data_IF_580793107936
#
_entry.id   IF_580793107936
#
_cell.length_a   1.000
_cell.length_b   1.000
_cell.length_c   1.000
_cell.angle_alpha   90.00
_cell.angle_beta   90.00
_cell.angle_gamma   90.00
#
_symmetry.space_group_name_H-M   'P 1'
#
loop_
_entity.id
_entity.type
_entity.pdbx_description
1 polymer ?
#
# COMPACT_ATOMS: atom_id res chain seq x y z
N UNK A 1 -15.97 15.07 6.07
CA UNK A 1 -17.20 14.60 4.82
C UNK A 1 -17.11 13.11 5.09
N UNK A 2 -18.51 12.84 5.06
CA UNK A 2 -19.12 11.49 5.38
C UNK A 2 -18.92 10.69 3.63
N UNK A 3 -18.36 9.56 3.87
CA UNK A 3 -18.28 8.74 2.08
C UNK A 3 -19.88 8.01 2.27
N UNK A 4 -20.05 7.92 1.13
CA UNK A 4 -21.40 7.38 1.43
C UNK A 4 -20.95 5.95 1.21
N UNK A 5 -21.83 4.90 2.05
CA UNK A 5 -21.93 3.49 2.07
C UNK A 5 -22.35 3.05 0.70
N UNK A 6 -21.98 3.06 -0.52
CA UNK A 6 -22.26 2.26 -1.36
C UNK A 6 -20.95 2.84 -1.91
N UNK A 7 -20.19 3.93 -1.58
CA UNK A 7 -18.68 3.88 -2.59
C UNK A 7 -18.13 3.00 -2.56
N UNK A 8 -17.10 2.63 -3.36
CA UNK A 8 -16.00 1.76 -3.47
C UNK A 8 -14.94 2.64 -2.54
N UNK A 9 -14.64 2.26 -1.32
CA UNK A 9 -13.00 2.98 -0.84
C UNK A 9 -11.23 2.93 -1.74
N UNK A 10 -10.82 3.46 -1.74
CA UNK A 10 -9.27 3.40 -2.13
C UNK A 10 -8.44 4.36 -1.30
N UNK A 11 -8.12 3.60 0.15
CA UNK A 11 -6.79 4.16 0.59
C UNK A 11 -5.28 4.43 -0.20
N UNK A 12 -5.41 5.53 -0.21
CA UNK A 12 -4.01 5.90 -0.96
C UNK A 12 -2.72 6.40 -0.05
N UNK A 13 -1.57 5.36 0.26
CA UNK A 13 -0.67 5.73 0.95
C UNK A 13 0.87 6.05 0.57
N UNK A 14 1.44 6.70 0.82
CA UNK A 14 3.23 6.75 0.96
C UNK A 14 3.35 5.73 1.73
N UNK A 15 4.89 4.98 0.84
CA UNK A 15 5.68 3.93 1.52
C UNK A 15 6.72 3.76 1.83
N UNK A 16 7.04 3.75 3.48
CA UNK A 16 7.82 3.80 4.70
C UNK A 16 8.62 2.54 4.67
N UNK A 17 7.66 1.77 5.68
CA UNK A 17 8.17 0.92 5.41
C UNK A 17 7.40 -0.46 5.31
N UNK A 18 7.85 -1.90 5.53
CA UNK A 18 6.84 -2.91 5.21
C UNK A 18 5.58 -3.25 6.10
N UNK A 19 5.82 -2.34 7.40
CA UNK A 19 4.75 -2.16 7.97
C UNK A 19 3.73 -1.52 7.91
N UNK A 20 3.41 -0.52 6.98
CA UNK A 20 2.94 -0.29 6.74
C UNK A 20 1.40 -0.73 6.33
N UNK A 21 1.52 -1.84 5.83
CA UNK A 21 0.40 -3.09 5.66
C UNK A 21 -0.37 -3.40 6.86
N UNK A 22 0.48 -3.45 7.63
CA UNK A 22 -0.38 -4.41 8.82
C UNK A 22 -0.79 -3.00 9.74
N UNK A 23 -0.51 -1.85 10.11
CA UNK A 23 -0.84 -0.56 10.16
C UNK A 23 -1.91 -0.37 9.83
N UNK A 24 -1.75 -0.23 8.65
CA UNK A 24 -3.65 0.52 7.92
C UNK A 24 -3.76 -0.55 7.98
N UNK A 25 -3.83 -2.26 7.86
CA UNK A 25 -4.53 -3.18 7.94
C UNK A 25 -5.30 -3.03 9.48
N UNK A 26 -4.60 -2.61 10.45
CA UNK A 26 -5.14 -2.75 11.79
C UNK A 26 -6.16 -1.53 12.21
N UNK A 27 -5.46 -0.35 11.59
CA UNK A 27 -6.49 0.36 11.67
C UNK A 27 -8.05 0.70 11.07
N UNK A 28 -8.16 -0.11 9.86
CA UNK A 28 -9.00 -0.35 9.04
C UNK A 28 -9.85 -1.39 9.42
N UNK A 29 -9.53 -2.13 10.28
CA UNK A 29 -10.15 -3.62 10.32
C UNK A 29 -11.25 -3.93 11.22
N UNK A 30 -11.35 -2.92 11.85
CA UNK A 30 -12.82 -2.76 13.03
C UNK A 30 -14.36 -2.63 11.35
N UNK A 31 -13.92 -1.80 10.58
CA UNK A 31 -15.14 -0.98 9.33
C UNK A 31 -14.74 -1.77 8.34
N UNK A 32 -13.65 -2.72 7.46
CA UNK A 32 -13.96 -3.11 6.35
C UNK A 32 -12.55 -4.02 6.15
N UNK A 33 -13.07 -5.39 5.49
CA UNK A 33 -11.39 -5.67 4.48
C UNK A 33 -11.16 -5.59 3.90
N UNK A 34 -9.56 -4.99 4.20
CA UNK A 34 -8.64 -4.31 2.88
C UNK A 34 -8.07 -5.66 1.98
N UNK A 35 -8.14 -4.75 0.73
CA UNK A 35 -7.62 -5.62 -0.58
C UNK A 35 -6.70 -4.82 -0.99
N UNK A 36 -5.01 -5.24 -0.81
CA UNK A 36 -3.96 -4.53 -1.25
C UNK A 36 -2.83 -5.37 -2.64
N UNK A 37 -2.17 -4.62 -2.87
CA UNK A 37 -1.08 -4.97 -4.24
C UNK A 37 0.52 -5.39 -3.32
N UNK A 38 1.06 -6.84 -3.30
CA UNK A 38 1.88 -6.73 -2.64
C UNK A 38 3.09 -7.67 -3.64
N UNK A 39 4.15 -6.97 -3.51
CA UNK A 39 5.21 -7.56 -4.72
C UNK A 39 5.46 -8.72 -3.97
N UNK A 40 6.49 -9.87 -5.51
CA UNK A 40 6.75 -11.00 -5.02
C UNK A 40 7.90 -11.55 -3.98
N UNK A 41 8.34 -10.13 -3.66
CA UNK A 41 8.98 -11.02 -2.14
C UNK A 41 8.34 -11.37 -1.34
N UNK A 42 7.02 -10.92 -1.10
CA UNK A 42 6.00 -11.42 -0.18
C UNK A 42 5.65 -13.36 -0.67
N UNK A 43 6.13 -13.97 -1.96
CA UNK A 43 5.42 -14.99 -1.80
C UNK A 43 5.89 -16.50 -1.24
N UNK A 44 6.47 -16.17 -0.07
CA UNK A 44 7.90 -17.08 0.59
C UNK A 44 6.63 -18.17 1.70
N UNK A 45 6.74 -19.22 1.19
CA UNK A 45 6.23 -19.94 2.59
C UNK A 45 6.89 -19.54 3.60
N UNK A 46 6.29 -19.77 5.26
CA UNK A 46 5.02 -19.19 5.14
C UNK A 46 3.93 -18.30 5.17
N UNK A 47 4.68 -17.26 4.78
CA UNK A 47 4.49 -15.58 5.05
C UNK A 47 3.32 -15.41 4.08
N UNK A 48 3.32 -15.96 2.32
CA UNK A 48 2.61 -16.12 1.64
C UNK A 48 0.96 -16.42 2.28
N UNK A 49 0.95 -17.55 2.79
CA UNK A 49 -0.26 -17.77 4.23
C UNK A 49 -0.98 -16.09 4.53
N UNK A 50 -0.19 -16.17 5.22
CA UNK A 50 -0.78 -15.28 6.42
C UNK A 50 -0.77 -13.61 5.45
N UNK A 51 0.09 -13.93 4.46
CA UNK A 51 -0.36 -12.17 3.61
C UNK A 51 -1.95 -12.60 2.97
N UNK A 52 -1.81 -13.30 2.43
CA UNK A 52 -3.42 -13.57 1.51
C UNK A 52 -4.02 -13.73 2.69
N UNK A 53 -4.45 -14.17 3.88
CA UNK A 53 -5.46 -14.11 4.56
C UNK A 53 -5.42 -12.61 5.37
N UNK A 54 -4.75 -11.83 5.24
CA UNK A 54 -5.10 -10.57 5.16
C UNK A 54 -5.57 -9.47 4.59
N UNK A 55 -6.32 -10.52 2.78
CA UNK A 55 -6.24 -9.62 1.99
C UNK A 55 -5.95 -9.30 1.08
N UNK A 56 -4.17 -9.55 0.68
CA UNK A 56 -3.44 -8.99 -0.43
C UNK A 56 -3.48 -10.26 -1.10
N UNK A 57 -3.34 -9.36 -2.64
CA UNK A 57 -2.92 -10.22 -4.03
C UNK A 57 -1.47 -9.97 -4.09
N UNK A 58 -0.99 -11.14 -5.15
CA UNK A 58 0.29 -10.64 -5.36
C UNK A 58 0.16 -10.13 -7.05
N UNK A 59 1.01 -8.58 -6.98
CA UNK A 59 1.84 -8.66 -8.15
C UNK A 59 3.11 -8.62 -9.07
N UNK A 60 3.36 -8.53 -10.02
CA UNK A 60 4.52 -9.15 -10.92
C UNK A 60 4.79 -8.11 -11.16
N UNK A 61 5.82 -6.84 -10.91
CA UNK A 61 6.09 -5.54 -11.21
C UNK A 61 6.29 -5.51 -12.65
N UNK A 62 7.30 -6.80 -12.48
CA UNK A 62 8.08 -6.82 -14.38
C UNK A 62 7.36 -7.35 -15.64
N UNK A 63 6.38 -8.07 -15.46
CA UNK A 63 5.88 -9.06 -16.02
C UNK A 63 5.59 -7.84 -17.57
N UNK A 64 5.80 -8.22 -18.58
CA UNK A 64 5.38 -7.74 -20.20
C UNK A 64 4.70 -8.23 -20.81
N UNK A 65 4.12 -9.54 -19.81
CA UNK A 65 2.94 -10.66 -20.65
C UNK A 65 1.74 -9.79 -20.50
N UNK A 66 0.85 -9.57 -21.77
CA UNK A 66 0.02 -8.69 -21.93
C UNK A 66 -1.54 -9.44 -21.38
N UNK A 67 -1.64 -11.03 -21.41
CA UNK A 67 -2.06 -11.70 -21.11
C UNK A 67 -2.21 -11.44 -19.20
N UNK A 68 -1.10 -11.38 -18.74
CA UNK A 68 -0.98 -11.22 -17.40
C UNK A 68 -1.82 -9.63 -17.01
N UNK A 69 -1.65 -8.56 -17.43
CA UNK A 69 -1.90 -7.59 -17.56
C UNK A 69 -3.12 -7.32 -17.46
N UNK A 70 -3.73 -7.86 -18.27
CA UNK A 70 -5.32 -7.78 -18.53
C UNK A 70 -5.87 -8.36 -17.11
N UNK A 71 -5.59 -9.57 -16.96
CA UNK A 71 -5.56 -10.20 -15.95
C UNK A 71 -5.71 -9.42 -14.45
N UNK A 72 -4.82 -9.01 -14.52
CA UNK A 72 -5.13 -7.95 -13.34
C UNK A 72 -5.69 -6.74 -13.11
N UNK A 73 -5.82 -6.45 -14.77
CA UNK A 73 -7.16 -4.61 -15.00
C UNK A 73 -7.99 -5.47 -14.21
N UNK A 74 -8.24 -6.88 -14.96
CA UNK A 74 -10.28 -7.24 -14.82
C UNK A 74 -10.21 -7.54 -13.48
N UNK A 75 -9.39 -7.74 -13.00
CA UNK A 75 -9.35 -8.10 -10.92
C UNK A 75 -9.77 -6.94 -10.63
N UNK A 76 -8.64 -5.87 -10.97
CA UNK A 76 -8.95 -4.92 -9.95
C UNK A 76 -10.07 -4.35 -10.28
N UNK A 77 -10.50 -4.08 -11.74
CA UNK A 77 -12.10 -3.72 -11.95
C UNK A 77 -13.43 -4.23 -11.50
N UNK A 78 -13.32 -5.68 -11.40
CA UNK A 78 -13.83 -6.36 -10.78
C UNK A 78 -14.03 -6.55 -9.10
N UNK A 79 -12.89 -6.07 -8.66
CA UNK A 79 -13.17 -5.93 -6.81
C UNK A 79 -13.49 -4.10 -6.71
N UNK A 80 -13.11 -3.74 -7.66
CA UNK A 80 -13.94 -2.02 -7.47
C UNK A 80 -15.24 -2.11 -7.51
N UNK A 81 -15.75 -2.64 -8.89
CA UNK A 81 -17.60 -2.97 -9.22
C UNK A 81 -17.66 -3.16 -8.21
N UNK A 82 -17.49 -4.54 -7.35
CA UNK A 82 -17.97 -5.16 -6.31
C UNK A 82 -18.16 -4.64 -5.15
N UNK A 83 -17.68 -3.10 -4.76
CA UNK A 83 -17.23 -2.20 -3.40
C UNK A 83 -16.11 -2.76 -2.86
N UNK A 84 -15.07 -3.49 -3.25
CA UNK A 84 -14.34 -4.10 -2.27
C UNK A 84 -13.08 -2.65 -2.01
N UNK A 85 -12.83 -2.92 -0.96
CA UNK A 85 -12.02 -1.78 -0.49
C UNK A 85 -10.70 -2.12 -0.38
N UNK A 86 -9.83 -0.83 -1.08
CA UNK A 86 -8.74 -1.10 -1.34
C UNK A 86 -7.59 -0.21 -0.81
N UNK A 87 -6.37 -0.68 -1.26
CA UNK A 87 -4.91 -0.15 -0.48
C UNK A 87 -4.15 -0.19 -1.58
N UNK A 88 -3.47 0.74 -1.93
CA UNK A 88 -2.37 1.30 -3.22
C UNK A 88 -1.28 2.28 -2.84
N UNK A 89 -0.05 1.27 -2.61
CA UNK A 89 0.94 2.74 -2.74
C UNK A 89 1.63 3.18 -3.94
N UNK A 90 1.41 4.30 -4.49
CA UNK A 90 1.10 5.01 -5.89
C UNK A 90 3.08 4.89 -6.06
N UNK A 91 3.92 5.14 -5.29
CA UNK A 91 5.25 4.74 -5.36
C UNK A 91 5.74 3.76 -6.04
N UNK A 92 5.17 2.21 -5.23
CA UNK A 92 5.37 1.53 -6.10
C UNK A 92 7.01 1.16 -5.46
N UNK A 93 6.85 1.26 -4.57
CA UNK A 93 7.98 0.73 -3.83
C UNK A 93 8.18 1.74 -2.49
N UNK A 94 9.37 1.16 -1.64
CA UNK A 94 9.31 1.77 -0.40
C UNK A 94 11.05 2.84 -0.78
N UNK A 95 10.46 4.00 0.06
CA UNK A 95 11.16 5.25 0.24
C UNK A 95 12.56 4.98 0.91
N UNK A 96 13.93 5.27 0.32
CA UNK A 96 15.00 4.97 0.73
C UNK A 96 15.89 5.99 1.27
N UNK A 97 15.17 7.21 1.04
CA UNK A 97 15.57 8.43 1.81
C UNK A 97 14.34 9.32 2.40
N UNK A 98 13.69 8.27 2.54
CA UNK A 98 12.04 9.06 3.30
C UNK A 98 11.29 10.67 2.58
N UNK A 99 11.79 10.50 1.33
CA UNK A 99 10.89 11.22 0.23
C UNK A 99 9.76 10.56 -0.75
N UNK A 100 8.74 11.26 -1.06
CA UNK A 100 7.93 10.88 -1.80
C UNK A 100 8.28 10.74 -3.01
N UNK A 101 7.98 9.40 -3.75
CA UNK A 101 8.59 9.29 -5.45
C UNK A 101 7.78 9.99 -6.17
N UNK A 102 7.48 10.12 -7.38
CA UNK A 102 6.16 10.50 -7.89
C UNK A 102 5.21 9.34 -8.33
N UNK A 103 4.06 9.62 -8.62
CA UNK A 103 2.87 8.14 -8.56
C UNK A 103 3.05 7.58 -9.75
N UNK A 104 3.29 5.98 -9.46
CA UNK A 104 2.83 5.13 -11.04
C UNK A 104 1.46 4.75 -10.99
N UNK A 105 0.96 5.67 -12.22
CA UNK A 105 -0.18 5.18 -12.29
C UNK A 105 -1.07 4.21 -12.57
N UNK A 106 -0.27 3.04 -13.00
CA UNK A 106 -0.80 1.84 -13.55
C UNK A 106 -2.17 1.55 -12.54
N UNK A 107 -1.93 1.21 -10.73
CA UNK A 107 -2.84 0.69 -10.68
C UNK A 107 -4.35 1.69 -10.68
N UNK A 108 -4.03 3.25 -10.13
CA UNK A 108 -5.53 3.56 -10.35
C UNK A 108 -5.62 3.97 -11.52
N UNK A 109 -5.26 3.66 -13.08
CA UNK A 109 -5.47 3.40 -14.50
C UNK A 109 -6.61 2.31 -14.30
N UNK A 110 -5.97 0.95 -13.15
CA UNK A 110 -7.05 -0.34 -13.54
C UNK A 110 -8.49 0.19 -12.90
N UNK A 111 -8.19 1.25 -11.90
CA UNK A 111 -9.28 1.45 -10.72
C UNK A 111 -9.98 2.50 -11.74
N UNK A 112 -9.62 3.23 -12.50
CA UNK A 112 -10.90 4.17 -13.17
C UNK A 112 -11.16 3.50 -14.23
N UNK A 113 -10.57 2.70 -15.35
CA UNK A 113 -10.64 2.46 -16.14
C UNK A 113 -12.36 1.58 -16.40
N UNK A 114 -13.04 1.70 -17.24
CA UNK A 114 -14.41 1.42 -16.99
C UNK A 114 -15.07 1.29 -15.89
N UNK A 115 -15.06 1.77 -14.90
CA UNK A 115 -16.22 2.18 -13.49
C UNK A 115 -16.91 3.24 -14.01
N UNK A 116 -18.28 2.30 -13.47
CA UNK A 116 -19.57 2.85 -13.43
C UNK A 116 -20.00 3.90 -12.44
N UNK A 117 -19.57 5.37 -12.75
CA UNK A 117 -19.82 6.37 -11.53
C UNK A 117 -21.18 6.11 -10.80
N UNK A 118 -21.75 6.05 -12.32
CA UNK A 118 -23.40 6.74 -11.90
C UNK A 118 -23.73 5.16 -10.97
N UNK A 119 -23.78 4.14 -11.13
CA UNK A 119 -24.00 3.00 -10.51
C UNK A 119 -22.96 2.92 -8.95
N UNK A 120 -21.97 3.36 -9.10
CA UNK A 120 -20.86 3.43 -7.89
C UNK A 120 -20.36 4.68 -7.90
N UNK A 121 -19.65 5.56 -7.00
CA UNK A 121 -18.64 6.13 -6.57
C UNK A 121 -17.78 5.53 -5.74
N UNK A 122 -16.21 6.06 -6.78
CA UNK A 122 -14.69 5.65 -6.06
C UNK A 122 -14.27 6.96 -5.19
N UNK A 123 -14.02 6.91 -4.26
CA UNK A 123 -13.77 7.25 -3.12
C UNK A 123 -12.02 7.02 -2.39
N UNK A 124 -11.13 8.42 -3.39
CA UNK A 124 -9.66 7.96 -3.22
C UNK A 124 -9.10 8.65 -1.47
N UNK A 125 -9.18 7.89 -0.72
CA UNK A 125 -8.74 8.42 0.74
C UNK A 125 -7.16 8.74 0.75
N UNK A 126 -6.64 9.67 0.60
CA UNK A 126 -5.08 10.00 0.88
C UNK A 126 -4.50 9.73 2.41
N UNK A 127 -3.50 9.26 2.48
CA UNK A 127 -3.40 8.31 4.20
C UNK A 127 -1.79 8.79 3.98
N UNK A 128 -1.54 9.39 4.52
CA UNK A 128 -0.19 10.26 5.01
C UNK A 128 0.36 9.04 6.34
N UNK A 129 1.43 8.41 6.07
CA UNK A 129 1.99 7.35 7.24
C UNK A 129 3.40 7.91 7.52
N UNK A 130 3.76 8.12 8.64
CA UNK A 130 5.64 8.66 9.10
C UNK A 130 5.38 7.55 10.76
N UNK A 131 6.91 7.33 10.54
CA UNK A 131 8.14 6.86 12.01
C UNK A 131 8.76 7.91 12.23
N UNK A 132 9.21 7.77 13.22
CA UNK A 132 10.68 8.66 13.79
C UNK A 132 11.06 7.42 14.27
N UNK A 133 10.81 6.47 13.99
CA UNK A 133 12.22 5.14 13.17
C UNK A 133 11.42 3.75 12.80
N UNK A 134 12.23 4.21 11.08
CA UNK A 134 12.18 2.87 10.31
C UNK A 134 12.49 1.99 10.47
N UNK A 135 11.93 0.52 10.77
CA UNK A 135 12.74 -0.76 11.01
C UNK A 135 13.93 -1.08 10.38
N UNK A 136 13.62 -0.70 9.45
CA UNK A 136 14.52 -1.38 7.90
C UNK A 136 15.65 -0.21 7.81
N UNK A 137 15.64 0.71 8.68
CA UNK A 137 16.16 2.53 8.13
C UNK A 137 17.29 1.91 7.50
N UNK A 138 18.24 1.43 8.01
CA UNK A 138 19.69 1.33 8.38
C UNK A 138 20.20 0.50 6.96
N UNK A 139 18.94 -0.62 6.35
CA UNK A 139 19.28 -1.37 5.01
C UNK A 139 19.03 -0.53 3.83
N UNK A 140 17.59 0.08 4.53
CA UNK A 140 17.39 1.45 3.10
C UNK A 140 18.35 2.22 2.44
N UNK A 141 19.10 3.25 3.79
CA UNK A 141 20.10 4.13 3.85
C UNK A 141 21.24 3.15 3.20
N UNK A 142 21.86 2.02 3.19
CA UNK A 142 22.60 1.30 2.29
C UNK A 142 22.64 0.94 1.51
N UNK A 143 21.13 0.26 0.94
CA UNK A 143 20.86 0.29 -0.29
C UNK A 143 20.91 1.43 -1.48
N UNK A 144 20.36 2.89 -0.48
CA UNK A 144 20.04 4.23 -1.15
C UNK A 144 21.47 4.55 -1.57
N UNK A 145 22.63 4.04 -0.86
CA UNK A 145 24.07 4.74 -0.94
C UNK A 145 24.62 3.86 -1.73
N UNK A 146 24.27 3.03 -2.60
CA UNK A 146 25.00 1.85 -3.55
C UNK A 146 23.90 2.29 -4.43
N UNK A 147 23.21 2.90 -4.92
CA UNK A 147 22.43 2.87 -6.14
C UNK A 147 21.30 2.25 -5.86
N UNK A 148 20.66 1.28 -5.72
CA UNK A 148 20.41 0.03 -5.66
C UNK A 148 18.77 0.82 -5.45
N UNK A 149 17.98 0.89 -6.77
CA UNK A 149 16.68 1.18 -6.19
C UNK A 149 15.34 -0.15 -6.19
N UNK A 150 16.06 -0.68 -5.38
CA UNK A 150 15.37 -2.40 -4.79
C UNK A 150 15.59 -2.52 -3.29
N UNK A 151 15.06 -2.94 -2.13
CA UNK A 151 14.82 -3.33 -1.55
C UNK A 151 14.74 -4.74 -2.01
N UNK A 152 16.06 -5.49 -1.65
CA UNK A 152 16.16 -6.87 -1.95
C UNK A 152 16.49 -7.43 -0.54
N UNK A 153 15.00 -7.41 0.10
CA UNK A 153 14.92 -8.22 1.29
C UNK A 153 15.64 -9.86 1.41
N UNK A 154 16.61 -9.92 1.89
CA UNK A 154 17.58 -11.04 2.30
C UNK A 154 16.62 -11.66 3.39
N UNK A 155 15.93 -12.79 2.95
CA UNK A 155 14.34 -13.23 3.86
C UNK A 155 15.22 -13.79 5.14
N UNK A 156 16.83 -14.06 5.20
CA UNK A 156 17.43 -14.73 6.17
C UNK A 156 17.53 -13.41 7.10
N UNK A 157 17.82 -11.92 7.08
CA UNK A 157 17.45 -11.09 7.53
C UNK A 157 16.43 -10.79 8.52
N UNK A 158 15.44 -11.21 7.24
CA UNK A 158 14.23 -10.68 8.22
C UNK A 158 13.56 -11.63 9.20
N UNK A 159 13.79 -12.80 8.86
CA UNK A 159 13.76 -13.98 9.56
C UNK A 159 14.76 -13.86 11.09
N UNK A 160 15.99 -13.43 11.53
CA UNK A 160 16.49 -13.02 12.18
C UNK A 160 16.27 -11.88 12.68
N UNK A 161 15.64 -10.43 12.10
CA UNK A 161 14.96 -9.53 13.16
C UNK A 161 13.89 -9.77 13.97
N UNK A 162 13.12 -10.33 12.85
CA UNK A 162 11.61 -11.83 13.47
C UNK A 162 12.18 -12.09 14.95
N UNK A 163 13.05 -13.06 14.85
CA UNK A 163 13.27 -13.56 15.49
C UNK A 163 13.99 -13.19 16.99
N UNK A 164 14.67 -12.32 16.82
CA UNK A 164 15.30 -11.24 17.88
C UNK A 164 13.90 -10.38 18.23
N UNK A 165 13.42 -9.94 17.87
CA UNK A 165 12.34 -9.62 18.04
C UNK A 165 11.42 -9.96 19.31
N UNK A 166 11.29 -11.31 18.41
CA UNK A 166 10.37 -12.28 19.24
C UNK A 166 11.09 -12.83 20.68
N UNK A 167 12.27 -13.53 20.75
CA UNK A 167 13.08 -13.49 21.43
C UNK A 167 13.35 -12.32 22.81
N UNK A 168 13.30 -11.44 22.46
CA UNK A 168 13.39 -9.97 22.99
C UNK A 168 11.77 -9.95 23.98
N UNK A 169 10.88 -10.09 23.76
CA UNK A 169 9.46 -10.06 23.57
C UNK A 169 8.99 -11.26 25.02
N UNK A 170 9.58 -12.09 24.30
CA UNK A 170 9.80 -13.47 25.52
C UNK A 170 10.36 -13.44 26.70
N UNK A 171 11.67 -12.50 26.74
CA UNK A 171 12.07 -11.77 27.82
C UNK A 171 11.68 -10.70 28.92
N UNK A 172 10.86 -9.99 28.06
CA UNK A 172 10.16 -9.08 29.33
C UNK A 172 11.02 -7.90 28.85
N UNK A 173 11.66 -7.39 28.09
CA UNK A 173 12.70 -6.51 27.75
C UNK A 173 11.58 -5.59 26.80
N UNK A 174 10.78 -4.83 27.27
CA UNK A 174 10.04 -3.59 26.44
C UNK A 174 11.16 -2.78 25.66
N UNK A 175 10.71 -2.77 24.25
CA UNK A 175 11.94 -2.02 23.10
C UNK A 175 10.12 -1.50 22.79
N UNK A 176 10.36 -0.05 23.06
CA UNK A 176 9.63 1.27 22.11
C UNK A 176 9.92 0.78 20.57
N UNK A 177 9.60 0.02 19.99
CA UNK A 177 9.70 0.33 18.29
C UNK A 177 9.67 1.81 17.70
N UNK A 178 9.49 2.58 18.27
CA UNK A 178 9.18 3.65 18.21
C UNK A 178 7.40 4.34 17.82
N UNK A 179 7.10 5.11 17.49
CA UNK A 179 5.72 5.84 17.17
C UNK A 179 5.63 5.96 15.34
N UNK A 180 4.27 5.06 15.48
CA UNK A 180 4.00 6.02 14.50
C UNK A 180 2.74 6.56 13.78
N UNK A 181 2.61 8.03 13.26
CA UNK A 181 1.58 8.74 12.75
C UNK A 181 1.42 8.17 11.59
N UNK A 182 -0.14 8.38 11.73
CA UNK A 182 -1.14 7.96 10.52
C UNK A 182 -2.08 9.36 10.42
N UNK A 183 -1.93 9.85 9.21
CA UNK A 183 -2.87 11.32 8.97
C UNK A 183 -4.08 10.47 7.64
N UNK A 184 -5.19 10.97 8.21
CA UNK A 184 -6.25 10.94 6.85
C UNK A 184 -6.35 12.06 6.44
N UNK A 185 -6.29 12.58 4.75
CA UNK A 185 -6.45 13.32 4.25
C UNK A 185 -7.80 13.56 4.25
N UNK A 186 -8.24 14.58 3.33
CA UNK A 186 -9.97 14.71 3.07
C UNK A 186 -10.58 14.07 1.41
N UNK A 187 -11.24 13.30 1.56
CA UNK A 187 -11.73 12.00 0.54
C UNK A 187 -11.67 12.65 -0.85
N UNK A 188 -11.76 12.43 -1.74
CA UNK A 188 -11.85 12.70 -2.93
C UNK A 188 -12.46 11.50 -4.39
N UNK A 189 -13.93 12.21 -4.42
CA UNK A 189 -14.87 11.20 -4.90
C UNK A 189 -14.46 11.56 -6.66
N UNK A 190 -14.11 10.08 -7.26
CA UNK A 190 -14.26 10.22 -8.46
C UNK A 190 -15.28 10.37 -9.42
N UNK A 191 -16.62 11.06 -8.98
CA UNK A 191 -17.82 11.05 -9.80
C UNK A 191 -17.72 12.55 -9.71
N UNK A 192 -16.70 13.63 -8.75
CA UNK A 192 -17.10 15.12 -8.63
C UNK A 192 -15.85 15.74 -9.65
N UNK A 193 -14.64 14.81 -9.74
CA UNK A 193 -13.35 14.78 -10.41
C UNK A 193 -13.53 14.71 -11.98
N UNK A 194 -14.11 13.60 -12.00
CA UNK A 194 -13.90 12.98 -13.71
C UNK A 194 -12.68 12.10 -13.49
N UNK A 195 -12.87 10.61 -14.30
CA UNK A 195 -12.00 9.70 -14.18
C UNK A 195 -10.84 10.55 -15.24
N UNK A 196 -9.90 11.31 -14.60
CA UNK A 196 -8.21 11.60 -14.86
C UNK A 196 -7.31 11.19 -14.11
N UNK A 197 -6.81 10.01 -13.89
CA UNK A 197 -5.88 9.59 -13.70
C UNK A 197 -4.35 10.00 -13.46
N UNK A 198 -4.24 10.56 -14.13
CA UNK A 198 -2.97 12.05 -13.90
C UNK A 198 -3.52 12.85 -12.90
N UNK A 199 -4.45 14.00 -13.10
CA UNK A 199 -4.78 14.79 -11.86
C UNK A 199 -4.93 14.15 -11.08
N UNK A 200 -5.99 12.77 -10.56
CA UNK A 200 -5.82 12.42 -9.62
C UNK A 200 -4.73 11.85 -8.83
N UNK A 201 -3.68 11.00 -9.13
CA UNK A 201 -2.69 10.75 -9.05
C UNK A 201 -1.95 11.63 -8.20
N UNK A 202 -1.44 13.16 -8.92
CA UNK A 202 -0.96 14.09 -8.60
C UNK A 202 -1.83 14.84 -7.48
N UNK A 203 -3.26 14.99 -7.60
CA UNK A 203 -3.83 15.52 -6.32
C UNK A 203 -4.06 14.73 -4.81
N UNK A 204 -3.78 13.18 -5.02
CA UNK A 204 -3.87 12.44 -3.49
C UNK A 204 -1.93 12.74 -3.51
N UNK A 205 -1.34 12.80 -3.78
CA UNK A 205 -0.02 12.69 -3.52
C UNK A 205 0.34 14.13 -2.64
N UNK A 206 -0.06 15.06 -3.65
CA UNK A 206 -0.36 16.31 -2.67
C UNK A 206 -0.77 16.53 -1.64
N UNK A 207 -2.19 15.85 -1.25
CA UNK A 207 -2.95 16.22 -0.22
C UNK A 207 -2.12 14.83 0.94
N UNK A 208 -1.53 14.27 0.34
CA UNK A 208 -0.62 13.23 1.31
C UNK A 208 1.06 13.99 2.15
N UNK A 209 0.77 14.46 1.47
CA UNK A 209 2.60 15.45 1.50
C UNK A 209 1.96 17.03 2.46
N UNK A 210 0.72 17.13 2.80
CA UNK A 210 0.33 18.71 2.85
C UNK A 210 0.24 17.34 4.79
#
# INVERSE_FOLDING_TARGET
QAIDADATVVFVMNHRSNMDYVLVTYLVASDSALSYAVGEWARVWPLRILIRAMGAYFIRRRSRDDLYRRVLARYVQLATANGVTQAIFPEGGLSLDGRMAPPKLGLIHYITDGADLAARDIVFVPVAVNYDRVLEDRILLEAGARGERRFNANIGEALAVSWRVLRRALRGQDHRFGMAGVGFGAPISLRDMGPKPEALGQEVMRRIAA
#
